data_IF_882540707509
#
_entry.id   IF_882540707509
#
_cell.length_a   1.000
_cell.length_b   1.000
_cell.length_c   1.000
_cell.angle_alpha   90.00
_cell.angle_beta   90.00
_cell.angle_gamma   90.00
#
_symmetry.space_group_name_H-M   'P 1'
#
loop_
_entity.id
_entity.type
_entity.pdbx_description
1 polymer ?
#
# COMPACT_ATOMS: atom_id res chain seq x y z
N UNK A 1 19.79 12.06 -7.28
CA UNK A 1 19.25 12.39 -8.00
C UNK A 1 17.86 13.25 -8.08
N UNK A 2 17.41 14.00 -9.10
CA UNK A 2 16.37 15.18 -8.93
C UNK A 2 15.15 14.27 -8.78
N UNK A 3 14.09 14.74 -8.24
CA UNK A 3 12.71 14.03 -7.90
C UNK A 3 12.08 14.53 -9.30
N UNK A 4 11.06 13.20 -9.84
CA UNK A 4 10.48 13.02 -11.05
C UNK A 4 9.19 13.07 -10.86
N UNK A 5 8.19 13.23 -11.81
CA UNK A 5 7.25 12.92 -11.66
C UNK A 5 6.31 12.24 -13.05
N UNK A 6 5.77 11.49 -12.91
CA UNK A 6 5.16 10.63 -14.35
C UNK A 6 3.59 10.60 -14.11
N UNK A 7 3.20 10.95 -15.34
CA UNK A 7 1.41 10.24 -15.69
C UNK A 7 1.58 8.82 -15.49
N UNK A 8 0.65 8.00 -14.92
CA UNK A 8 0.63 6.89 -15.09
C UNK A 8 0.17 6.27 -16.26
N UNK A 9 -0.86 6.95 -16.66
CA UNK A 9 -1.38 6.35 -17.91
C UNK A 9 -1.35 7.26 -19.39
N UNK A 10 -1.32 6.14 -20.34
CA UNK A 10 -0.58 7.27 -21.68
C UNK A 10 -2.71 7.88 -22.21
N UNK A 11 -2.23 9.04 -22.58
CA UNK A 11 -3.51 9.77 -23.44
C UNK A 11 -4.64 9.15 -23.95
N UNK A 12 -3.71 8.05 -24.77
CA UNK A 12 -4.89 7.27 -25.91
C UNK A 12 -5.63 5.78 -24.53
N UNK A 13 -5.45 5.86 -23.30
CA UNK A 13 -5.45 4.93 -22.79
C UNK A 13 -7.24 5.04 -22.17
N UNK A 14 -7.61 4.58 -21.94
CA UNK A 14 -9.77 4.34 -21.64
C UNK A 14 -9.70 4.86 -19.91
N UNK A 15 -8.29 4.59 -19.19
CA UNK A 15 -7.76 4.96 -17.85
C UNK A 15 -7.58 6.01 -17.61
N UNK A 16 -7.41 7.04 -18.64
CA UNK A 16 -6.85 8.19 -18.84
C UNK A 16 -7.70 9.52 -18.52
N UNK A 17 -6.90 10.28 -17.36
CA UNK A 17 -8.06 11.42 -16.82
C UNK A 17 -7.16 12.51 -17.12
N UNK A 18 -7.26 13.74 -17.26
CA UNK A 18 -6.36 15.17 -16.90
C UNK A 18 -6.15 15.39 -15.79
N UNK A 19 -4.82 15.58 -15.27
CA UNK A 19 -4.00 15.94 -14.45
C UNK A 19 -4.49 14.48 -12.90
N UNK A 20 -4.73 13.62 -13.71
CA UNK A 20 -5.25 12.32 -13.23
C UNK A 20 -3.74 11.85 -12.10
N UNK A 21 -3.79 10.60 -12.27
CA UNK A 21 -3.24 9.60 -11.29
C UNK A 21 -1.56 9.63 -11.81
N UNK A 22 -0.05 10.42 -10.52
CA UNK A 22 0.88 10.49 -10.88
C UNK A 22 1.85 9.91 -9.65
N UNK A 23 3.00 9.48 -10.37
CA UNK A 23 4.05 8.59 -9.74
C UNK A 23 5.23 9.46 -9.09
N UNK A 24 5.54 9.65 -8.39
CA UNK A 24 6.32 10.36 -7.64
C UNK A 24 7.63 9.82 -7.81
N UNK A 25 9.11 9.87 -8.04
CA UNK A 25 10.51 9.36 -7.38
C UNK A 25 10.84 10.20 -6.66
N UNK A 26 11.51 8.75 -5.58
CA UNK A 26 12.41 8.88 -4.45
C UNK A 26 13.68 7.92 -4.90
N UNK A 27 14.86 8.65 -5.48
CA UNK A 27 15.93 7.45 -5.76
C UNK A 27 17.02 7.56 -5.13
N UNK A 28 17.60 6.77 -4.70
CA UNK A 28 19.26 7.06 -4.65
C UNK A 28 20.05 6.15 -5.21
N UNK A 29 21.46 6.41 -4.93
CA UNK A 29 22.57 6.00 -5.86
C UNK A 29 23.14 4.74 -5.37
N UNK A 30 23.51 3.86 -6.00
CA UNK A 30 23.83 2.42 -5.52
C UNK A 30 24.27 1.85 -6.76
N UNK A 31 25.22 0.98 -6.38
CA UNK A 31 26.18 0.12 -7.89
C UNK A 31 25.41 -1.08 -8.33
N UNK A 32 24.07 -0.99 -7.04
CA UNK A 32 23.35 -2.31 -7.28
C UNK A 32 22.07 -1.85 -7.42
N UNK A 33 21.25 -3.06 -7.86
CA UNK A 33 19.87 -2.97 -8.43
C UNK A 33 19.09 -3.28 -6.86
N UNK A 34 18.14 -2.35 -6.32
CA UNK A 34 17.45 -2.58 -5.10
C UNK A 34 16.22 -2.33 -4.90
N UNK A 35 15.39 -2.91 -3.83
CA UNK A 35 14.45 -2.63 -3.83
C UNK A 35 13.59 -1.88 -4.03
N UNK A 36 12.37 -1.49 -3.96
CA UNK A 36 11.80 -0.39 -4.08
C UNK A 36 10.37 -0.31 -3.31
N UNK A 37 9.85 0.90 -2.44
CA UNK A 37 8.44 0.93 -1.80
C UNK A 37 7.80 1.75 -2.61
N UNK A 38 6.33 1.14 -2.97
CA UNK A 38 5.15 2.05 -3.41
C UNK A 38 4.61 2.82 -2.42
N UNK A 39 4.78 3.79 -2.68
CA UNK A 39 3.81 4.58 -1.08
C UNK A 39 2.38 5.04 -1.71
N UNK A 40 1.36 4.51 -0.91
CA UNK A 40 0.28 5.39 -0.94
C UNK A 40 -0.43 5.75 0.20
N UNK A 41 -0.40 6.76 0.27
CA UNK A 41 -0.67 7.95 1.47
C UNK A 41 -2.53 7.81 1.73
N UNK A 42 -3.22 7.78 2.76
CA UNK A 42 -4.23 7.88 3.54
C UNK A 42 -5.01 8.55 3.11
N UNK A 43 -6.65 8.70 3.46
CA UNK A 43 -6.94 9.88 3.14
C UNK A 43 -8.79 9.63 2.81
N UNK A 44 -9.09 8.08 3.47
CA UNK A 44 -10.48 7.74 3.40
C UNK A 44 -10.57 7.33 1.95
N UNK A 45 -10.39 7.35 0.69
CA UNK A 45 -10.52 7.61 -0.51
C UNK A 45 -10.90 8.43 -1.20
N UNK A 46 -11.17 9.09 0.05
CA UNK A 46 -11.57 11.28 -0.49
C UNK A 46 -10.65 12.12 -0.98
N UNK A 47 -9.34 11.80 0.02
CA UNK A 47 -8.44 12.77 0.15
C UNK A 47 -7.09 11.95 -0.01
N UNK A 48 -5.78 12.48 0.09
CA UNK A 48 -4.68 11.59 -0.17
C UNK A 48 -3.60 12.74 1.25
N UNK A 49 -3.17 12.41 2.08
CA UNK A 49 -2.52 12.71 3.27
C UNK A 49 -1.38 13.25 3.05
N UNK A 50 -0.93 14.37 2.73
CA UNK A 50 0.25 14.79 2.52
C UNK A 50 1.21 14.36 3.84
N UNK A 51 0.83 14.26 4.59
CA UNK A 51 2.18 13.78 5.72
C UNK A 51 2.14 12.24 5.73
N UNK A 52 1.60 11.56 4.53
CA UNK A 52 1.76 10.19 4.06
C UNK A 52 2.44 9.94 3.15
N UNK A 53 3.18 11.31 2.39
CA UNK A 53 3.68 10.65 0.81
C UNK A 53 4.98 10.95 0.74
N UNK A 54 5.65 11.85 0.74
CA UNK A 54 7.39 11.94 0.24
C UNK A 54 8.10 12.16 1.48
N UNK A 55 7.69 12.06 2.73
CA UNK A 55 8.26 12.26 4.23
C UNK A 55 8.27 10.61 4.24
N UNK A 56 7.46 10.27 4.02
CA UNK A 56 7.58 8.25 3.82
C UNK A 56 8.82 8.15 2.93
N UNK A 57 8.83 8.46 1.39
CA UNK A 57 9.40 7.94 0.82
C UNK A 57 11.12 8.21 0.87
N UNK A 58 11.56 9.41 1.84
CA UNK A 58 12.39 9.69 1.98
C UNK A 58 12.86 8.89 3.38
N UNK A 59 12.23 8.66 3.77
CA UNK A 59 12.44 6.96 5.04
C UNK A 59 12.87 6.55 5.13
N UNK A 60 12.25 5.80 3.52
CA UNK A 60 12.15 4.52 2.97
C UNK A 60 14.25 4.51 2.31
N UNK A 61 14.43 5.42 1.70
CA UNK A 61 15.47 6.14 1.23
C UNK A 61 16.70 5.92 2.45
N UNK A 62 16.31 6.18 3.62
CA UNK A 62 17.01 6.12 4.92
C UNK A 62 17.51 5.15 5.50
N UNK A 63 16.38 4.02 4.66
CA UNK A 63 16.42 2.44 4.86
C UNK A 63 17.17 1.22 4.35
N UNK A 64 17.57 2.39 3.10
CA UNK A 64 18.21 1.70 1.70
C UNK A 64 17.22 1.28 0.36
N UNK A 65 16.37 1.74 0.52
CA UNK A 65 15.30 1.38 -0.61
C UNK A 65 15.05 2.45 -1.37
N UNK A 66 15.16 2.18 -3.04
CA UNK A 66 14.10 2.76 -3.60
C UNK A 66 12.55 3.64 -3.36
N UNK A 67 11.96 4.38 -3.62
CA UNK A 67 10.83 4.84 -3.10
C UNK A 67 10.11 5.45 -4.07
N UNK A 68 8.72 5.18 -4.01
CA UNK A 68 8.00 5.97 -5.43
C UNK A 68 6.87 6.31 -4.41
N UNK A 69 5.69 7.53 -4.64
CA UNK A 69 4.56 7.76 -4.03
C UNK A 69 3.63 8.36 -5.21
N UNK A 70 2.72 7.23 -5.03
CA UNK A 70 1.60 7.36 -6.02
C UNK A 70 0.10 7.91 -5.33
N UNK A 71 0.18 8.93 -6.36
CA UNK A 71 -1.57 10.05 -6.56
C UNK A 71 -2.48 9.02 -6.97
N UNK A 72 -2.64 8.20 -6.32
CA UNK A 72 -3.87 7.20 -7.10
C UNK A 72 -5.41 7.96 -6.59
N UNK A 73 -6.36 7.68 -7.90
CA UNK A 73 -7.53 7.69 -7.86
C UNK A 73 -8.40 7.99 -6.47
N UNK A 74 -9.05 9.09 -6.31
CA UNK A 74 -10.10 9.23 -5.30
C UNK A 74 -11.37 9.10 -5.98
N UNK A 75 -12.50 9.38 -4.74
CA UNK A 75 -13.56 9.73 -4.95
C UNK A 75 -13.51 11.05 -5.88
N UNK A 76 -14.84 11.18 -6.99
CA UNK A 76 -15.86 10.23 -7.03
C UNK A 76 -15.32 8.89 -7.50
N UNK A 77 -14.10 8.93 -8.17
CA UNK A 77 -13.54 7.62 -8.87
C UNK A 77 -13.74 6.41 -7.83
N UNK A 78 -14.77 5.14 -8.15
CA UNK A 78 -14.83 3.93 -7.10
C UNK A 78 -13.92 2.62 -7.67
N UNK A 79 -14.03 1.83 -7.16
CA UNK A 79 -14.19 0.84 -7.43
C UNK A 79 -13.91 -0.18 -8.98
N UNK A 80 -13.24 -0.23 -9.33
CA UNK A 80 -11.62 -0.89 -9.47
C UNK A 80 -10.06 0.42 -9.49
N UNK A 81 -11.09 1.76 -9.72
CA UNK A 81 -10.09 2.80 -10.73
C UNK A 81 -8.36 2.64 -9.66
N UNK A 82 -8.66 2.86 -8.28
CA UNK A 82 -7.59 2.99 -7.63
C UNK A 82 -6.42 1.72 -7.64
N UNK A 83 -7.10 0.47 -7.53
CA UNK A 83 -6.62 -0.54 -7.99
C UNK A 83 -5.63 -0.79 -9.19
N UNK A 84 -6.13 -0.57 -10.30
CA UNK A 84 -6.09 -0.14 -11.67
C UNK A 84 -4.65 0.59 -11.40
N UNK A 85 -4.48 2.04 -10.70
CA UNK A 85 -3.72 2.38 -10.55
C UNK A 85 -2.51 2.22 -10.41
N UNK A 86 -2.58 1.34 -8.70
CA UNK A 86 -1.56 0.68 -8.13
C UNK A 86 -1.02 -0.09 -8.63
N UNK A 87 -1.74 -1.11 -9.87
CA UNK A 87 -0.67 -2.09 -10.64
C UNK A 87 -0.34 -1.42 -11.50
N UNK A 88 -0.98 -0.21 -12.30
CA UNK A 88 -0.02 0.31 -13.39
C UNK A 88 1.28 0.93 -12.64
N UNK A 89 1.22 1.69 -11.85
CA UNK A 89 2.28 1.92 -11.15
C UNK A 89 3.37 0.78 -10.74
N UNK A 90 3.31 -0.26 -10.52
CA UNK A 90 4.16 -1.59 -10.78
C UNK A 90 4.16 -1.59 -11.54
N UNK A 91 3.65 -1.47 -12.84
CA UNK A 91 4.37 -1.99 -14.01
C UNK A 91 4.90 -0.96 -14.79
N UNK A 92 5.09 -0.25 -14.48
CA UNK A 92 5.56 1.29 -14.83
C UNK A 92 7.18 1.27 -13.70
N UNK A 93 7.42 0.78 -12.57
CA UNK A 93 8.58 0.46 -12.09
C UNK A 93 9.47 -0.37 -12.60
N UNK A 94 8.35 -1.60 -12.93
CA UNK A 94 9.13 -2.85 -13.17
C UNK A 94 9.59 -2.65 -14.90
N UNK A 95 9.10 -1.74 -15.98
CA UNK A 95 9.54 -1.32 -16.95
C UNK A 95 10.92 -0.49 -17.14
N UNK A 96 10.59 0.03 -16.15
CA UNK A 96 11.87 1.29 -16.06
C UNK A 96 12.92 1.05 -14.81
N UNK A 97 13.13 -0.70 -14.55
CA UNK A 97 13.74 -1.39 -13.84
C UNK A 97 15.54 -0.81 -13.54
N UNK A 98 15.81 -1.01 -15.08
CA UNK A 98 17.13 -0.97 -15.30
C UNK A 98 17.99 0.86 -15.15
N UNK A 99 16.93 1.52 -15.85
CA UNK A 99 16.70 2.80 -15.73
C UNK A 99 16.89 3.94 -14.07
N UNK A 100 15.78 3.23 -13.47
CA UNK A 100 16.40 3.49 -11.75
C UNK A 100 17.00 2.20 -10.87
N UNK A 101 17.40 1.64 -11.63
CA UNK A 101 18.42 0.51 -11.15
C UNK A 101 17.55 0.00 -9.82
N UNK A 102 16.62 -0.49 -10.21
CA UNK A 102 15.07 -1.24 -9.00
C UNK A 102 15.91 -2.57 -9.66
N UNK A 103 15.26 -3.24 -8.27
CA UNK A 103 15.51 -4.93 -8.97
C UNK A 103 13.76 -5.14 -9.35
N UNK A 104 12.84 -5.31 -9.67
CA UNK A 104 12.10 -5.78 -10.81
C UNK A 104 10.97 -6.73 -9.83
N UNK A 105 11.98 -7.75 -9.16
CA UNK A 105 11.24 -8.56 -8.35
C UNK A 105 11.10 -8.34 -6.55
N UNK A 106 11.63 -7.14 -6.32
CA UNK A 106 11.52 -6.74 -4.91
C UNK A 106 11.26 -5.11 -4.71
N UNK A 107 9.53 -5.55 -5.40
CA UNK A 107 8.79 -4.24 -4.77
C UNK A 107 7.70 -4.52 -4.49
N UNK A 108 7.88 -3.78 -3.11
CA UNK A 108 6.64 -3.56 -2.36
C UNK A 108 5.75 -2.55 -2.23
N UNK A 109 4.53 -2.78 -1.81
CA UNK A 109 3.32 -1.86 -1.78
C UNK A 109 3.17 -1.46 -0.22
N UNK A 110 3.28 -0.06 0.28
CA UNK A 110 3.13 0.44 1.56
C UNK A 110 2.22 1.55 1.47
N UNK A 111 1.11 0.84 2.49
CA UNK A 111 -0.11 1.97 2.87
C UNK A 111 -0.49 2.24 3.79
N UNK A 112 -1.36 3.36 3.93
CA UNK A 112 -1.73 3.85 5.39
C UNK A 112 -3.22 3.86 5.18
N UNK A 113 -3.67 3.46 6.35
CA UNK A 113 -5.09 3.79 6.43
C UNK A 113 -5.89 3.34 5.11
N UNK A 114 -7.26 3.72 4.63
CA UNK A 114 -7.59 3.92 3.43
C UNK A 114 -6.63 3.32 2.17
N UNK A 115 -5.14 4.00 2.27
CA UNK A 115 -4.24 3.87 1.28
C UNK A 115 -3.86 2.36 1.52
N UNK A 116 -3.98 1.56 2.84
CA UNK A 116 -3.45 0.23 3.31
C UNK A 116 -4.50 -0.65 3.07
N UNK A 117 -5.77 -0.33 2.68
CA UNK A 117 -7.11 -0.91 2.62
C UNK A 117 -6.16 -0.97 0.67
N UNK A 118 -6.06 0.04 -0.31
CA UNK A 118 -5.75 0.44 -1.79
C UNK A 118 -4.41 -0.74 -1.70
N UNK A 119 -3.55 -1.13 -0.68
CA UNK A 119 -1.89 -1.64 -1.01
C UNK A 119 -2.74 -3.37 -0.89
N UNK A 120 -3.46 -3.51 0.51
CA UNK A 120 -4.10 -5.20 0.89
C UNK A 120 -4.64 -5.32 -0.76
N UNK A 121 -5.78 -4.44 -1.34
CA UNK A 121 -6.59 -5.19 -2.18
C UNK A 121 -5.78 -5.26 -3.61
N UNK A 122 -4.85 -4.73 -3.62
CA UNK A 122 -3.54 -4.56 -4.67
C UNK A 122 -3.39 -6.14 -4.94
N UNK A 123 -2.69 -6.53 -3.81
CA UNK A 123 -2.76 -8.28 -4.10
C UNK A 123 -3.89 -9.30 -3.78
N UNK A 124 -4.69 -9.38 -2.95
CA UNK A 124 -6.04 -10.16 -2.34
C UNK A 124 -6.85 -9.82 -3.10
N UNK A 125 -7.07 -8.78 -3.67
CA UNK A 125 -8.50 -8.55 -5.09
C UNK A 125 -7.53 -9.00 -6.63
N UNK A 126 -6.64 -9.04 -6.90
CA UNK A 126 -6.02 -9.12 -8.13
C UNK A 126 -6.57 -10.03 -9.15
N UNK A 127 -6.74 -11.19 -8.54
CA UNK A 127 -7.38 -12.21 -9.77
C UNK A 127 -9.20 -11.76 -9.73
N UNK A 128 -9.75 -10.96 -9.60
CA UNK A 128 -11.11 -10.41 -9.95
C UNK A 128 -11.07 -9.50 -11.13
N UNK A 129 -9.95 -8.94 -11.46
CA UNK A 129 -9.61 -8.07 -12.69
C UNK A 129 -9.03 -8.68 -13.99
N UNK A 130 -9.70 -9.92 -14.44
CA UNK A 130 -8.65 -10.96 -15.07
C UNK A 130 -8.39 -10.27 -16.27
N UNK A 131 -8.88 -9.49 -16.84
CA UNK A 131 -8.07 -8.68 -17.79
C UNK A 131 -7.52 -7.79 -17.96
N UNK A 132 -6.75 -7.44 -16.64
CA UNK A 132 -5.78 -6.57 -16.31
C UNK A 132 -4.82 -7.49 -15.81
N UNK A 133 -4.85 -8.43 -14.88
CA UNK A 133 -4.06 -9.62 -13.60
C UNK A 133 -3.21 -10.74 -15.26
N UNK A 134 -3.68 -10.82 -15.67
CA UNK A 134 -2.98 -12.18 -17.00
C UNK A 134 -1.62 -12.29 -16.58
N UNK A 135 -0.54 -11.41 -16.22
CA UNK A 135 0.65 -11.88 -16.42
C UNK A 135 1.42 -11.19 -14.94
N UNK A 136 0.77 -10.97 -14.19
CA UNK A 136 1.35 -10.79 -12.60
C UNK A 136 1.65 -9.94 -12.49
N UNK A 137 2.65 -9.07 -13.68
CA UNK A 137 3.25 -7.67 -14.19
C UNK A 137 3.22 -6.29 -13.25
N UNK A 138 1.94 -6.40 -12.47
CA UNK A 138 1.39 -5.49 -11.72
C UNK A 138 0.74 -5.50 -10.19
N UNK A 139 1.42 -6.89 -9.63
CA UNK A 139 1.64 -7.86 -8.25
C UNK A 139 2.55 -7.21 -7.88
N UNK A 140 2.29 -6.78 -6.25
CA UNK A 140 3.85 -6.46 -5.52
C UNK A 140 4.44 -7.63 -4.82
N UNK A 141 5.55 -7.47 -4.43
CA UNK A 141 6.51 -8.98 -4.19
C UNK A 141 6.54 -8.68 -2.41
N UNK A 142 5.61 -7.99 -1.92
CA UNK A 142 5.75 -7.50 -0.39
C UNK A 142 4.53 -6.49 0.14
N UNK A 143 4.14 -6.58 1.40
CA UNK A 143 3.02 -5.57 1.63
C UNK A 143 3.54 -4.87 3.18
N UNK A 144 3.41 -3.35 3.05
CA UNK A 144 3.54 -2.97 4.34
C UNK A 144 2.10 -1.92 4.57
N UNK A 145 1.63 -2.13 5.44
CA UNK A 145 0.43 -1.79 6.28
C UNK A 145 0.17 -1.28 7.31
N UNK A 146 -0.02 0.19 7.10
CA UNK A 146 0.02 1.44 8.33
C UNK A 146 -1.20 1.62 8.62
N UNK A 147 -1.40 0.99 10.13
CA UNK A 147 -2.75 1.15 10.60
C UNK A 147 -4.31 0.80 9.48
N UNK A 148 -3.96 -0.18 8.68
CA UNK A 148 -4.83 -0.12 7.32
C UNK A 148 -6.18 -0.36 7.68
N UNK A 149 -7.00 0.62 7.31
CA UNK A 149 -8.44 0.35 6.95
C UNK A 149 -8.16 -1.46 5.80
N UNK A 150 -8.83 -2.44 6.53
CA UNK A 150 -8.84 -4.02 5.73
C UNK A 150 -10.74 -4.60 5.67
N UNK A 151 -11.41 -3.97 6.99
CA UNK A 151 -13.03 -4.27 6.80
C UNK A 151 -13.64 -3.26 6.38
N UNK A 152 -14.81 -3.47 5.35
CA UNK A 152 -15.84 -2.76 5.16
C UNK A 152 -16.70 -2.98 5.68
N UNK A 153 -17.22 -4.29 7.04
CA UNK A 153 -18.27 -4.80 7.24
C UNK A 153 -18.14 -3.80 8.99
N UNK A 154 -18.78 -4.69 10.18
CA UNK A 154 -18.70 -4.52 11.30
C UNK A 154 -17.98 -3.41 11.95
N UNK A 155 -16.41 -4.02 11.80
CA UNK A 155 -14.86 -3.34 12.21
C UNK A 155 -14.60 -2.64 11.68
N UNK A 156 -15.52 -1.91 10.26
CA UNK A 156 -14.89 -0.95 9.45
C UNK A 156 -14.98 0.14 9.44
N UNK A 157 -14.28 0.92 8.67
CA UNK A 157 -14.29 2.70 8.47
C UNK A 157 -15.09 2.31 7.27
N UNK A 158 -16.74 2.90 7.79
CA UNK A 158 -17.69 3.40 6.81
C UNK A 158 -16.99 4.47 5.63
N UNK A 159 -16.80 5.19 6.26
CA UNK A 159 -16.94 6.64 5.44
C UNK A 159 -15.28 5.88 4.12
N UNK A 160 -14.75 5.45 4.12
CA UNK A 160 -13.46 4.53 3.07
C UNK A 160 -14.44 3.19 2.57
N UNK A 161 -15.25 2.71 2.69
CA UNK A 161 -16.36 1.83 1.92
C UNK A 161 -16.83 2.63 0.81
N UNK A 162 -18.01 3.88 1.88
CA UNK A 162 -18.84 4.51 1.37
C UNK A 162 -18.01 5.16 0.10
N UNK A 163 -16.69 5.43 0.25
CA UNK A 163 -15.73 6.86 -1.01
C UNK A 163 -15.22 5.50 -2.02
N UNK A 164 -15.36 4.71 -1.89
CA UNK A 164 -14.36 3.07 -2.74
C UNK A 164 -15.73 2.79 -3.41
N UNK A 165 -16.61 1.98 -2.48
CA UNK A 165 -17.92 1.23 -3.28
C UNK A 165 -19.27 2.21 -3.87
N UNK A 166 -19.67 2.93 -3.07
CA UNK A 166 -21.18 3.61 -3.00
C UNK A 166 -21.43 3.75 -1.36
N UNK A 167 -22.17 4.55 -1.45
CA UNK A 167 -22.84 5.03 -0.15
C UNK A 167 -24.12 3.78 0.32
N UNK A 168 -24.40 3.61 -0.95
CA UNK A 168 -25.48 2.61 -1.20
C UNK A 168 -24.96 1.20 -1.65
N UNK A 169 -23.89 0.79 -1.23
CA UNK A 169 -23.32 -0.19 -1.41
C UNK A 169 -24.13 -1.55 -0.20
N UNK A 170 -24.50 -2.51 -0.47
CA UNK A 170 -24.83 -3.14 0.64
C UNK A 170 -23.94 -4.44 1.42
N UNK A 171 -24.71 -4.84 2.44
CA UNK A 171 -23.66 -5.66 3.12
C UNK A 171 -22.84 -6.39 2.17
N UNK A 172 -23.17 -7.47 1.69
CA UNK A 172 -22.55 -8.28 0.60
C UNK A 172 -21.53 -7.69 -0.30
N UNK A 173 -21.98 -6.89 -0.90
CA UNK A 173 -20.51 -5.96 -1.52
C UNK A 173 -19.77 -5.58 -0.28
N UNK A 174 -20.02 -5.01 0.53
CA UNK A 174 -19.19 -4.34 1.57
C UNK A 174 -18.36 -5.36 2.31
N UNK A 175 -18.89 -6.79 2.52
CA UNK A 175 -18.30 -7.98 2.72
C UNK A 175 -16.74 -9.15 2.08
N UNK A 176 -17.75 -8.30 0.15
CA UNK A 176 -16.98 -9.25 -0.35
C UNK A 176 -15.30 -8.56 -0.94
N UNK A 177 -15.56 -7.10 -0.27
CA UNK A 177 -14.43 -5.94 -0.47
C UNK A 177 -13.98 -5.74 0.86
N UNK A 178 -14.41 -6.70 2.23
CA UNK A 178 -13.73 -6.50 3.28
C UNK A 178 -12.18 -7.70 3.27
N UNK A 179 -10.89 -7.18 3.16
CA UNK A 179 -9.78 -8.09 2.61
C UNK A 179 -9.07 -9.52 3.52
N UNK A 180 -9.58 -9.42 4.93
CA UNK A 180 -10.13 -10.74 5.87
C UNK A 180 -9.96 -11.82 5.13
N UNK A 181 -11.16 -11.51 4.46
CA UNK A 181 -11.84 -12.84 3.39
C UNK A 181 -11.42 -13.23 2.12
N UNK A 182 -10.51 -12.55 2.03
CA UNK A 182 -9.57 -12.71 0.55
C UNK A 182 -8.18 -12.88 0.30
N UNK A 183 -7.74 -13.37 1.69
CA UNK A 183 -6.28 -13.93 1.73
C UNK A 183 -6.17 -15.24 0.99
N UNK A 184 -5.86 -15.34 0.09
CA UNK A 184 -5.10 -16.98 0.08
C UNK A 184 -3.60 -17.27 -0.32
N UNK A 185 -2.94 -18.05 -0.67
CA UNK A 185 -1.95 -18.92 -0.31
C UNK A 185 -0.75 -18.13 -1.71
N UNK A 186 -1.32 -16.86 -2.57
CA UNK A 186 -0.40 -16.25 -3.30
C UNK A 186 -0.52 -14.86 -2.53
N UNK A 187 -0.93 -14.91 -1.50
CA UNK A 187 -0.76 -13.17 -1.00
C UNK A 187 0.60 -13.02 -0.41
N UNK A 188 1.30 -11.75 -0.99
CA UNK A 188 2.78 -11.65 -0.36
C UNK A 188 2.89 -11.84 1.02
N UNK A 189 4.26 -11.38 1.83
CA UNK A 189 4.62 -11.84 3.13
C UNK A 189 4.22 -10.58 3.41
N UNK A 190 3.51 -9.85 4.85
CA UNK A 190 3.19 -8.58 4.90
C UNK A 190 3.69 -8.26 6.54
N UNK A 191 4.02 -6.77 6.18
CA UNK A 191 4.68 -6.37 7.72
C UNK A 191 2.88 -5.34 7.98
N UNK A 192 2.84 -5.08 9.61
CA UNK A 192 1.64 -4.89 9.92
C UNK A 192 2.19 -3.92 11.04
N UNK A 193 1.76 -2.68 11.32
CA UNK A 193 1.59 -2.11 12.60
C UNK A 193 0.29 -0.89 12.55
N UNK A 194 -0.42 -0.81 13.89
CA UNK A 194 -1.24 -0.38 14.48
C UNK A 194 -0.98 0.32 15.87
N UNK A 195 -1.81 1.36 16.29
CA UNK A 195 -2.28 1.69 17.53
C UNK A 195 -3.78 1.38 18.56
N UNK A 196 -3.09 0.92 19.12
CA UNK A 196 -4.37 -0.09 20.06
C UNK A 196 -5.67 1.31 20.65
N UNK A 197 -5.31 2.35 20.78
CA UNK A 197 -5.60 3.52 21.03
C UNK A 197 -6.29 4.06 19.50
N UNK A 198 -6.19 3.86 18.80
CA UNK A 198 -6.96 4.10 17.25
C UNK A 198 -8.69 4.11 17.03
N UNK A 199 -9.33 5.35 17.29
CA UNK A 199 -10.64 5.52 17.58
C UNK A 199 -11.48 5.55 16.06
N UNK A 200 -10.63 5.75 14.98
CA UNK A 200 -10.94 6.06 13.61
C UNK A 200 -10.72 4.42 12.89
N UNK A 201 -9.86 3.93 13.11
CA UNK A 201 -9.80 2.33 12.15
C UNK A 201 -9.43 1.62 13.65
N UNK A 202 -10.60 0.79 13.93
CA UNK A 202 -10.13 -0.03 15.03
C UNK A 202 -8.72 -1.15 14.56
N UNK A 203 -7.53 -1.11 15.68
CA UNK A 203 -6.95 -1.96 15.60
C UNK A 203 -7.12 -3.59 15.17
N UNK A 204 -8.31 -4.22 15.55
CA UNK A 204 -8.73 -5.29 15.34
C UNK A 204 -8.64 -5.48 13.52
N UNK A 205 -9.27 -4.71 12.61
CA UNK A 205 -8.62 -4.36 10.83
C UNK A 205 -7.54 -4.93 11.12
N UNK A 206 -6.06 -5.22 11.45
CA UNK A 206 -4.67 -5.51 11.57
C UNK A 206 -4.36 -7.16 12.09
N UNK A 207 -5.36 -6.99 13.29
CA UNK A 207 -5.35 -8.25 13.97
C UNK A 207 -5.73 -9.38 12.90
N UNK A 208 -7.16 -9.54 12.11
CA UNK A 208 -7.82 -10.02 11.83
C UNK A 208 -6.91 -9.80 10.40
N UNK A 209 -6.87 -9.21 9.50
CA UNK A 209 -5.64 -9.61 8.77
C UNK A 209 -4.24 -10.51 8.33
N UNK A 210 -3.88 -9.85 9.74
CA UNK A 210 -2.85 -10.90 10.55
C UNK A 210 -2.85 -12.57 10.82
N UNK A 211 -4.09 -12.58 11.30
CA UNK A 211 -4.45 -13.77 11.83
C UNK A 211 -4.75 -14.68 10.50
N UNK A 212 -5.10 -14.23 9.00
CA UNK A 212 -5.45 -14.61 7.89
C UNK A 212 -4.37 -15.35 7.33
N UNK A 213 -3.52 -13.90 7.01
CA UNK A 213 -2.28 -14.46 6.67
C UNK A 213 -1.63 -15.71 7.33
N UNK A 214 -1.32 -15.85 8.91
CA UNK A 214 -0.84 -16.79 9.37
C UNK A 214 -1.56 -18.04 9.45
N UNK A 215 -2.86 -18.02 9.42
CA UNK A 215 -3.48 -19.43 9.10
C UNK A 215 -3.39 -20.38 8.15
N UNK A 216 -2.81 -19.39 7.11
CA UNK A 216 -2.08 -20.04 5.49
C UNK A 216 -0.74 -20.08 5.76
N UNK A 217 -0.14 -19.96 6.46
CA UNK A 217 1.49 -19.68 6.94
C UNK A 217 1.93 -19.06 6.16
N UNK A 218 1.54 -17.67 5.70
CA UNK A 218 1.82 -16.55 4.75
C UNK A 218 2.77 -16.02 6.04
N UNK A 219 4.03 -15.36 5.77
CA UNK A 219 4.91 -14.89 6.60
C UNK A 219 4.67 -13.24 6.77
N UNK A 220 4.27 -13.12 8.35
CA UNK A 220 3.48 -12.09 8.80
C UNK A 220 4.34 -11.46 9.80
N UNK A 221 4.53 -10.14 9.96
CA UNK A 221 4.51 -9.56 11.51
C UNK A 221 3.62 -8.17 11.56
N UNK A 222 3.23 -8.19 12.57
CA UNK A 222 2.29 -7.16 12.97
C UNK A 222 2.98 -6.48 14.62
N UNK A 223 2.84 -5.38 14.98
CA UNK A 223 3.13 -4.77 15.85
C UNK A 223 1.91 -3.84 16.58
N UNK A 224 1.81 -3.97 17.53
CA UNK A 224 0.43 -3.11 18.12
C UNK A 224 1.03 -2.18 19.37
N UNK A 225 1.57 -1.11 18.70
CA UNK A 225 1.80 -0.22 19.88
C UNK A 225 1.05 0.39 20.93
N UNK A 226 0.96 0.09 22.05
CA UNK A 226 -0.04 0.89 23.15
C UNK A 226 -1.07 1.81 22.85
N UNK A 227 -0.54 3.13 22.38
CA UNK A 227 -0.88 4.56 22.55
C UNK A 227 -0.78 5.24 20.72
N UNK A 228 -1.51 6.12 20.52
CA UNK A 228 -1.74 6.74 19.34
C UNK A 228 -2.60 6.75 19.05
N UNK A 229 -2.78 8.10 18.18
CA UNK A 229 -4.17 8.71 17.41
C UNK A 229 -3.79 7.79 16.11
N UNK A 230 -5.05 7.88 15.34
CA UNK A 230 -5.06 7.73 13.96
C UNK A 230 -4.51 8.44 13.05
N UNK A 231 -3.73 8.08 11.89
CA UNK A 231 -3.15 8.69 10.51
C UNK A 231 -1.71 10.05 11.43
N UNK A 232 -0.79 8.54 12.01
CA UNK A 232 0.07 9.70 12.48
C UNK A 232 1.56 9.61 11.52
N UNK A 233 1.05 8.78 9.98
CA UNK A 233 2.36 8.77 9.46
C UNK A 233 3.73 8.13 10.19
N UNK A 234 4.59 9.31 10.41
CA UNK A 234 6.14 8.68 10.67
C UNK A 234 5.90 8.56 12.25
N UNK A 235 4.73 8.98 12.96
CA UNK A 235 4.98 9.05 14.40
C UNK A 235 6.29 9.23 14.93
N UNK A 236 6.67 10.68 14.44
CA UNK A 236 7.80 11.48 14.98
C UNK A 236 7.53 11.76 16.70
N UNK A 237 6.75 12.04 17.11
CA UNK A 237 6.28 12.21 18.76
C UNK A 237 5.86 11.43 19.41
N UNK A 238 5.90 9.78 18.80
CA UNK A 238 5.49 9.38 19.77
C UNK A 238 6.74 8.06 20.14
N UNK A 239 7.40 8.39 21.44
CA UNK A 239 8.76 7.17 20.75
C UNK A 239 8.49 5.97 20.46
N UNK A 240 7.91 5.40 21.26
CA UNK A 240 7.54 3.68 20.56
C UNK A 240 7.09 3.62 19.15
N UNK A 241 6.30 4.53 18.63
CA UNK A 241 5.89 4.22 16.87
C UNK A 241 7.17 4.52 16.28
N UNK A 242 7.68 5.81 16.39
CA UNK A 242 8.22 6.09 15.33
C UNK A 242 9.67 5.10 14.44
N UNK A 243 9.35 4.10 15.49
CA UNK A 243 10.40 2.91 15.19
C UNK A 243 10.04 2.16 13.65
N UNK A 244 8.87 1.80 13.61
CA UNK A 244 8.50 1.42 12.70
C UNK A 244 9.05 1.37 11.26
N UNK A 245 9.40 2.70 10.68
CA UNK A 245 9.56 2.26 8.81
C UNK A 245 11.10 1.41 9.62
N UNK A 246 11.95 1.38 10.62
CA UNK A 246 12.91 0.70 10.76
C UNK A 246 12.68 -0.65 10.80
N UNK A 247 11.70 -1.05 11.25
CA UNK A 247 11.33 -2.56 11.47
C UNK A 247 10.78 -3.16 10.44
N UNK A 248 9.61 -2.11 9.73
CA UNK A 248 9.57 -2.48 8.40
C UNK A 248 10.40 -2.53 7.50
N UNK A 249 11.48 -2.03 7.34
CA UNK A 249 12.85 -2.12 6.60
C UNK A 249 13.41 -3.15 6.62
N UNK A 250 13.85 -3.82 8.09
CA UNK A 250 14.08 -4.80 9.06
C UNK A 250 12.78 -6.07 8.19
N UNK A 251 11.88 -6.41 8.34
CA UNK A 251 11.16 -6.82 7.76
C UNK A 251 11.47 -7.25 6.11
N UNK A 252 11.46 -6.44 5.22
CA UNK A 252 12.17 -6.17 4.10
C UNK A 252 13.05 -7.03 3.21
N UNK A 253 14.25 -6.78 4.27
CA UNK A 253 15.72 -7.29 4.73
C UNK A 253 15.63 -8.62 4.98
N UNK A 254 15.26 -9.11 5.98
CA UNK A 254 15.57 -10.53 6.77
C UNK A 254 14.18 -11.27 6.03
N UNK A 255 13.16 -10.88 6.34
CA UNK A 255 12.04 -12.04 6.01
C UNK A 255 11.57 -11.82 4.30
N UNK A 256 11.59 -11.13 3.93
CA UNK A 256 11.13 -11.20 2.48
C UNK A 256 12.40 -11.39 1.31
N UNK A 257 13.88 -10.74 2.05
CA UNK A 257 15.32 -10.57 1.33
C UNK A 257 15.45 -9.93 0.39
N UNK A 258 14.85 -8.55 0.30
CA UNK A 258 15.23 -7.57 -0.41
C UNK A 258 16.52 -7.28 -0.10
N UNK A 259 16.59 -6.35 -2.11
CA UNK A 259 18.34 -6.21 -1.51
C UNK A 259 17.83 -4.13 -1.23
N UNK A 260 19.42 -4.01 -0.04
CA UNK A 260 19.07 -2.78 0.51
C UNK A 260 20.30 -2.12 0.14
N UNK A 261 20.52 -1.01 0.12
CA UNK A 261 21.93 -0.07 0.24
C UNK A 261 22.30 -0.10 1.32
#
# INVERSE_FOLDING_TARGET
MGQEFFEIWDKNSKEYVENGPTLETFLIDSDKALGAVLVLPGGGYRALAQHEAGCIGQAFNEQGFHAFVLKYRIAPNRFPAPQLDVWQAIRIIRKNASKWNVNPDMISVLGFSAGGHLAASSAVLYKELNDFANDKSGYPNALILCYPVISFDVIGHKGSGDNLLGEDADINTRKKYSLENRVDLDTPPTFLWHTATDRSVPVVNSVVFAQELWNRGIPAELHVFPNGPHGYGLGKDIPDVKVWPTLAGNFLKTTVKFEAK
#
